data_IF_965394986808
#
_entry.id   IF_965394986808
#
_cell.length_a   1.000
_cell.length_b   1.000
_cell.length_c   1.000
_cell.angle_alpha   90.00
_cell.angle_beta   90.00
_cell.angle_gamma   90.00
#
_symmetry.space_group_name_H-M   'P 1'
#
loop_
_entity.id
_entity.type
_entity.pdbx_description
1 polymer ?
#
# COMPACT_ATOMS: atom_id res chain seq x y z
N UNK A 1 -50.80 5.21 42.53
CA UNK A 1 -49.43 6.22 41.71
C UNK A 1 -48.75 5.64 41.21
N UNK A 2 -48.34 5.80 40.14
CA UNK A 2 -47.58 5.05 38.82
C UNK A 2 -46.03 5.57 38.86
N UNK A 3 -44.69 4.91 39.49
CA UNK A 3 -43.37 5.89 38.79
C UNK A 3 -42.59 4.65 38.91
N UNK A 4 -42.71 4.59 37.30
CA UNK A 4 -41.37 3.86 36.70
C UNK A 4 -39.93 4.34 36.28
N UNK A 5 -39.03 4.33 36.43
CA UNK A 5 -37.64 4.43 36.48
C UNK A 5 -37.05 3.54 34.84
N UNK A 6 -37.40 4.29 33.82
CA UNK A 6 -36.66 3.32 32.77
C UNK A 6 -35.00 4.70 32.69
N UNK A 7 -34.31 4.28 33.29
CA UNK A 7 -32.75 4.33 32.65
C UNK A 7 -32.05 3.51 31.85
N UNK A 8 -31.80 4.02 30.84
CA UNK A 8 -31.33 4.15 29.27
C UNK A 8 -30.14 3.80 29.85
N UNK A 9 -29.56 2.91 29.22
CA UNK A 9 -28.30 1.94 29.18
C UNK A 9 -27.58 2.64 27.99
N UNK A 10 -26.77 3.70 28.08
CA UNK A 10 -25.91 3.81 27.36
C UNK A 10 -24.72 3.20 27.01
N UNK A 11 -25.26 2.07 25.53
CA UNK A 11 -24.38 1.73 24.67
C UNK A 11 -23.23 2.25 24.22
N UNK A 12 -22.51 3.21 24.67
CA UNK A 12 -20.67 3.20 24.85
C UNK A 12 -20.52 3.16 23.61
N UNK A 13 -20.75 3.05 22.30
CA UNK A 13 -20.15 2.25 20.98
C UNK A 13 -18.77 3.06 21.19
N UNK A 14 -17.45 2.64 21.72
CA UNK A 14 -16.21 2.87 22.01
C UNK A 14 -15.69 2.59 20.60
N UNK A 15 -15.95 3.65 18.91
CA UNK A 15 -14.89 3.79 18.24
C UNK A 15 -13.81 3.92 18.91
N UNK A 16 -12.76 3.01 18.80
CA UNK A 16 -11.77 2.96 18.62
C UNK A 16 -11.45 4.62 17.61
N UNK A 17 -10.74 5.02 18.43
CA UNK A 17 -10.23 6.67 17.68
C UNK A 17 -8.76 6.32 17.31
N UNK A 18 -8.78 6.56 15.49
CA UNK A 18 -7.59 6.42 14.96
C UNK A 18 -6.63 7.42 15.35
N UNK A 19 -5.81 7.27 15.68
CA UNK A 19 -4.85 8.04 15.81
C UNK A 19 -3.93 8.39 15.10
N UNK A 20 -3.87 9.31 14.67
CA UNK A 20 -2.87 9.75 13.01
C UNK A 20 -1.09 9.37 13.21
N UNK A 21 -1.39 8.12 13.18
CA UNK A 21 0.05 7.59 12.95
C UNK A 21 0.86 8.42 11.97
N UNK A 22 2.01 9.40 12.56
CA UNK A 22 2.55 10.02 12.09
C UNK A 22 4.57 9.95 11.70
N UNK A 23 4.74 10.07 10.78
CA UNK A 23 6.06 9.62 10.58
C UNK A 23 6.54 11.40 10.03
N UNK A 24 7.71 11.94 10.86
CA UNK A 24 8.40 13.33 10.58
C UNK A 24 10.07 12.81 9.99
N UNK A 25 10.33 13.20 8.78
CA UNK A 25 11.85 12.71 8.43
C UNK A 25 12.82 13.67 9.33
N UNK A 26 13.73 13.27 10.14
CA UNK A 26 15.09 14.03 10.76
C UNK A 26 15.62 15.16 10.08
N UNK A 27 15.57 15.06 8.69
CA UNK A 27 16.74 15.94 8.09
C UNK A 27 15.68 17.31 7.26
N UNK A 28 14.82 17.16 7.26
CA UNK A 28 13.77 18.35 7.05
C UNK A 28 12.72 19.07 7.47
N UNK A 29 12.48 17.89 9.04
CA UNK A 29 11.41 18.32 9.96
C UNK A 29 9.72 18.31 9.21
N UNK A 30 9.95 17.50 8.39
CA UNK A 30 8.46 17.39 7.45
C UNK A 30 7.87 16.20 7.44
N UNK A 31 6.61 16.43 7.91
CA UNK A 31 5.65 15.21 7.84
C UNK A 31 5.56 14.21 6.94
N UNK A 32 6.21 13.37 5.84
CA UNK A 32 6.05 12.81 4.23
C UNK A 32 4.90 11.88 4.50
N UNK A 33 4.45 11.36 5.90
CA UNK A 33 3.98 10.38 5.79
C UNK A 33 2.86 10.10 7.38
N UNK A 34 1.22 10.25 6.98
CA UNK A 34 0.53 10.20 8.12
C UNK A 34 -0.42 9.15 7.44
N UNK A 35 -1.03 8.09 8.72
CA UNK A 35 -1.66 7.01 8.55
C UNK A 35 -2.38 7.01 9.78
N UNK A 36 -4.48 6.87 8.90
CA UNK A 36 -5.05 6.52 10.01
C UNK A 36 -5.15 5.10 10.09
N UNK A 37 -4.62 4.47 11.28
CA UNK A 37 -4.25 3.45 12.50
C UNK A 37 -4.36 3.34 13.30
N UNK A 38 -4.88 1.75 14.14
CA UNK A 38 -4.92 1.91 15.33
C UNK A 38 -3.45 2.42 16.30
N UNK A 39 -3.17 2.56 17.50
CA UNK A 39 -2.06 2.19 17.73
C UNK A 39 -1.30 1.07 18.24
N UNK A 40 -2.02 -0.27 18.05
CA UNK A 40 -1.59 -1.11 17.90
C UNK A 40 -1.00 -1.19 16.22
N UNK A 41 -1.47 -0.86 15.29
CA UNK A 41 -0.73 -0.97 13.67
C UNK A 41 0.03 -0.12 14.20
N UNK A 42 0.11 0.98 14.50
CA UNK A 42 1.04 2.23 14.06
C UNK A 42 2.65 1.32 14.69
N UNK A 43 2.35 0.74 15.46
CA UNK A 43 3.90 0.39 16.25
C UNK A 43 4.66 -0.85 15.36
N UNK A 44 3.18 -1.43 14.31
CA UNK A 44 4.07 -2.44 13.54
C UNK A 44 4.46 -1.60 12.08
N UNK A 45 4.31 -0.84 12.17
CA UNK A 45 4.86 0.22 10.84
C UNK A 45 6.55 0.48 10.77
N UNK A 46 7.01 0.55 10.00
CA UNK A 46 8.84 0.78 10.46
C UNK A 46 8.64 2.23 9.30
N UNK A 47 9.75 2.88 10.23
CA UNK A 47 9.98 4.22 9.33
C UNK A 47 11.65 4.30 9.46
N UNK A 48 12.39 4.35 8.34
CA UNK A 48 13.96 4.15 8.35
C UNK A 48 14.47 5.92 9.28
N UNK A 49 13.72 6.43 9.38
CA UNK A 49 13.80 7.72 10.43
C UNK A 49 14.27 9.02 8.89
N UNK A 50 13.91 8.68 7.94
CA UNK A 50 14.53 9.48 6.49
C UNK A 50 13.31 9.61 5.81
N UNK A 51 13.43 8.86 4.76
CA UNK A 51 11.88 8.96 3.44
C UNK A 51 11.60 7.48 3.07
N UNK A 52 11.37 6.93 4.35
CA UNK A 52 11.26 5.12 3.75
C UNK A 52 10.26 4.68 5.23
N UNK A 53 8.75 3.96 4.66
CA UNK A 53 8.16 3.55 5.50
C UNK A 53 7.80 1.90 4.47
N UNK A 54 7.99 1.05 5.53
CA UNK A 54 7.90 -0.39 5.44
C UNK A 54 6.86 -0.88 6.51
N UNK A 55 5.84 -1.54 5.62
CA UNK A 55 4.82 -1.90 6.46
C UNK A 55 4.62 -2.93 5.21
N UNK A 56 4.13 -4.48 6.62
CA UNK A 56 3.51 -5.80 6.02
C UNK A 56 1.88 -5.44 6.40
N UNK A 57 1.14 -5.91 5.35
CA UNK A 57 -0.04 -6.42 5.07
C UNK A 57 -0.51 -7.96 4.56
N UNK A 58 -1.26 -8.21 5.48
CA UNK A 58 -1.86 -9.85 5.48
C UNK A 58 -3.30 -9.31 4.40
N UNK A 59 -2.91 -10.23 2.64
CA UNK A 59 -3.66 -9.85 2.09
C UNK A 59 -5.14 -11.49 2.26
N UNK A 60 -6.05 -11.12 1.99
CA UNK A 60 -6.71 -10.27 1.62
C UNK A 60 -7.64 -9.15 2.49
N UNK A 61 -7.06 -9.47 4.02
CA UNK A 61 -7.44 -8.54 4.96
C UNK A 61 -7.50 -7.10 5.19
N UNK A 62 -6.39 -6.91 4.36
CA UNK A 62 -5.93 -5.17 5.11
C UNK A 62 -5.10 -5.27 6.26
N UNK A 63 -5.04 -6.04 7.01
CA UNK A 63 -4.78 -6.20 8.13
C UNK A 63 -3.22 -5.87 8.03
N UNK A 64 -2.44 -4.44 9.16
CA UNK A 64 -1.12 -4.38 9.26
C UNK A 64 -0.61 -5.39 10.56
N UNK A 65 0.36 -6.34 10.01
CA UNK A 65 0.80 -7.60 10.85
C UNK A 65 2.46 -7.25 10.99
N UNK A 66 2.92 -8.05 11.90
CA UNK A 66 4.38 -7.91 12.30
C UNK A 66 5.42 -8.17 11.17
N UNK A 67 6.48 -7.87 10.58
CA UNK A 67 7.67 -8.51 9.98
C UNK A 67 7.75 -9.53 10.36
N UNK A 68 7.64 -10.62 11.43
CA UNK A 68 7.83 -11.66 12.03
C UNK A 68 6.83 -12.27 11.32
N UNK A 69 5.92 -12.18 10.95
CA UNK A 69 4.24 -13.17 10.57
C UNK A 69 5.25 -13.63 9.31
N UNK A 70 4.99 -15.38 9.31
CA UNK A 70 5.65 -16.17 8.75
C UNK A 70 4.62 -16.96 7.57
N UNK A 71 3.13 -16.31 7.98
CA UNK A 71 1.92 -16.34 6.49
C UNK A 71 2.57 -16.17 5.43
N UNK A 72 1.90 -17.10 4.46
CA UNK A 72 2.35 -16.93 3.07
C UNK A 72 1.59 -15.75 1.97
N UNK A 73 0.52 -15.59 2.90
CA UNK A 73 -0.26 -14.40 2.24
C UNK A 73 0.20 -13.23 2.99
N UNK A 74 1.35 -12.87 2.85
CA UNK A 74 2.05 -11.27 3.16
C UNK A 74 2.72 -10.68 2.09
N UNK A 75 1.55 -9.20 1.80
CA UNK A 75 2.60 -8.42 0.88
C UNK A 75 3.14 -7.28 2.02
N UNK A 76 4.68 -6.84 1.13
CA UNK A 76 5.19 -6.35 1.60
C UNK A 76 5.23 -4.80 1.18
N UNK A 77 4.84 -4.00 2.15
CA UNK A 77 4.75 -2.68 1.37
C UNK A 77 6.22 -1.45 1.14
N UNK A 78 6.98 -0.68 0.74
CA UNK A 78 7.25 -0.04 0.94
C UNK A 78 7.50 1.42 -0.38
N UNK A 79 7.24 2.40 0.94
CA UNK A 79 6.45 3.57 0.57
C UNK A 79 7.49 4.93 1.18
N UNK A 80 7.84 5.76 -0.23
CA UNK A 80 8.77 6.67 -0.08
C UNK A 80 8.21 7.85 -0.71
N UNK A 81 8.77 9.16 -0.49
CA UNK A 81 8.22 10.30 -1.48
C UNK A 81 8.90 10.67 -2.48
N UNK A 82 8.28 10.82 -3.62
CA UNK A 82 8.46 11.84 -4.87
C UNK A 82 9.62 12.67 -4.39
N UNK A 83 11.17 12.35 -4.49
CA UNK A 83 12.03 13.28 -4.14
C UNK A 83 12.06 14.40 -5.44
N UNK A 84 11.70 14.36 -6.69
CA UNK A 84 12.23 15.25 -7.79
C UNK A 84 11.00 15.01 -9.26
N UNK A 85 10.33 16.11 -8.64
CA UNK A 85 8.99 16.48 -9.46
C UNK A 85 9.22 17.49 -10.88
N UNK A 86 9.01 17.19 -12.15
CA UNK A 86 7.98 15.58 -12.67
C UNK A 86 8.70 14.49 -12.64
N UNK A 87 8.09 13.67 -11.64
CA UNK A 87 8.42 12.20 -11.78
C UNK A 87 7.26 11.54 -12.40
N UNK A 88 7.96 10.64 -13.66
CA UNK A 88 7.33 9.76 -14.67
C UNK A 88 7.67 8.33 -14.54
N UNK A 89 6.54 7.66 -14.26
CA UNK A 89 6.81 6.25 -13.83
C UNK A 89 6.92 5.62 -15.06
N UNK A 90 6.36 5.83 -15.91
CA UNK A 90 6.18 5.14 -17.39
C UNK A 90 7.36 5.45 -17.82
N UNK A 91 8.69 6.36 -17.28
CA UNK A 91 9.83 7.01 -18.65
C UNK A 91 11.05 5.68 -18.86
N UNK A 92 10.74 4.88 -17.72
CA UNK A 92 11.80 3.95 -18.04
C UNK A 92 11.21 2.51 -19.15
N UNK A 93 10.27 2.67 -19.12
CA UNK A 93 8.78 1.73 -20.14
C UNK A 93 8.87 2.66 -21.35
N UNK A 94 9.10 3.88 -21.47
CA UNK A 94 8.34 4.68 -22.83
C UNK A 94 8.12 4.34 -24.11
N UNK A 95 9.34 3.69 -24.42
CA UNK A 95 9.75 2.56 -25.83
C UNK A 95 9.76 1.28 -25.70
N UNK A 96 9.15 0.62 -24.37
CA UNK A 96 8.63 -1.02 -24.58
C UNK A 96 7.48 -1.27 -25.18
N UNK A 97 7.85 -2.25 -25.62
CA UNK A 97 6.25 -2.73 -26.46
C UNK A 97 5.78 -3.82 -25.92
N UNK A 98 4.33 -4.06 -26.05
CA UNK A 98 3.42 -4.94 -25.64
C UNK A 98 3.74 -6.24 -26.31
N UNK A 99 4.48 -7.23 -25.89
CA UNK A 99 4.17 -8.66 -25.89
C UNK A 99 2.94 -9.39 -26.47
N UNK A 100 2.15 -9.14 -25.36
CA UNK A 100 0.43 -9.48 -24.92
C UNK A 100 0.02 -8.98 -23.62
N UNK A 101 -1.33 -9.05 -23.89
CA UNK A 101 -2.18 -8.30 -23.48
C UNK A 101 -2.82 -9.37 -23.21
N UNK A 102 -3.64 -9.37 -21.63
CA UNK A 102 -4.78 -10.55 -21.56
C UNK A 102 -5.63 -9.30 -20.37
N UNK A 103 -6.90 -9.18 -20.44
CA UNK A 103 -7.41 -8.52 -19.07
C UNK A 103 -7.12 -7.50 -18.67
N UNK A 104 -6.40 -6.64 -19.49
CA UNK A 104 -5.55 -5.18 -18.94
C UNK A 104 -4.05 -5.53 -18.36
N UNK A 105 -3.93 -6.70 -18.38
CA UNK A 105 -2.51 -6.92 -17.63
C UNK A 105 -1.89 -7.09 -19.51
N UNK A 106 -0.25 -6.24 -18.98
CA UNK A 106 0.12 -6.58 -20.36
C UNK A 106 1.69 -6.61 -20.36
N UNK A 107 2.09 -8.12 -20.69
CA UNK A 107 3.69 -8.58 -20.67
C UNK A 107 4.38 -7.48 -21.92
N UNK A 108 5.35 -7.05 -21.23
CA UNK A 108 5.87 -5.81 -21.73
C UNK A 108 7.52 -6.74 -22.34
N UNK A 109 7.93 -6.30 -23.31
CA UNK A 109 9.26 -6.95 -23.95
C UNK A 109 10.45 -6.61 -23.03
N UNK A 110 11.03 -7.55 -22.99
CA UNK A 110 12.64 -7.33 -21.90
C UNK A 110 13.49 -8.72 -21.88
N UNK A 111 14.49 -8.19 -21.11
CA UNK A 111 15.35 -9.22 -20.20
C UNK A 111 14.38 -9.56 -19.01
N UNK A 112 14.21 -9.03 -18.50
CA UNK A 112 13.31 -9.36 -16.80
C UNK A 112 11.85 -9.78 -17.46
N UNK A 113 11.07 -10.61 -17.03
CA UNK A 113 9.54 -10.49 -17.14
C UNK A 113 8.87 -9.61 -16.75
N UNK A 114 8.49 -8.57 -17.37
CA UNK A 114 7.80 -7.45 -16.62
C UNK A 114 6.27 -7.41 -16.66
N UNK A 115 5.23 -7.44 -16.26
CA UNK A 115 4.19 -6.89 -16.38
C UNK A 115 3.50 -5.10 -16.35
N UNK A 116 2.88 -4.26 -17.29
CA UNK A 116 2.57 -3.07 -17.09
C UNK A 116 0.57 -3.87 -16.80
N UNK A 117 -0.05 -2.80 -15.49
CA UNK A 117 -1.53 -2.84 -15.16
C UNK A 117 -1.81 -1.68 -14.97
N UNK A 118 -2.81 -0.69 -16.01
CA UNK A 118 -3.83 0.10 -15.13
C UNK A 118 -4.05 -0.10 -13.84
N UNK A 119 -4.17 0.93 -12.91
CA UNK A 119 -4.74 0.99 -12.19
C UNK A 119 -6.22 1.73 -12.00
N UNK A 120 -6.74 1.58 -10.91
CA UNK A 120 -8.53 1.89 -10.76
C UNK A 120 -7.73 3.70 -10.46
N UNK A 121 -6.69 4.28 -10.13
CA UNK A 121 -6.43 5.69 -9.85
C UNK A 121 -5.68 6.10 -11.10
N UNK A 122 -5.85 5.33 -12.41
CA UNK A 122 -5.48 5.63 -13.43
C UNK A 122 -3.88 5.25 -13.63
N UNK A 123 -3.05 5.51 -13.14
CA UNK A 123 -1.89 5.20 -12.83
C UNK A 123 -1.24 3.40 -13.09
N UNK A 124 0.04 3.79 -14.02
CA UNK A 124 0.28 2.13 -14.32
C UNK A 124 1.25 1.98 -13.29
N UNK A 125 0.86 0.62 -12.80
CA UNK A 125 1.93 -0.21 -12.06
C UNK A 125 2.72 -0.96 -13.22
N UNK A 126 4.15 -1.34 -12.78
CA UNK A 126 5.05 -1.89 -13.78
C UNK A 126 5.59 -3.25 -12.53
N UNK A 127 5.58 -4.81 -12.58
CA UNK A 127 5.10 -5.68 -11.56
C UNK A 127 6.21 -6.56 -12.55
N UNK A 128 7.47 -6.97 -12.15
CA UNK A 128 8.15 -8.05 -12.39
C UNK A 128 8.82 -9.40 -11.80
N UNK A 129 8.39 -10.24 -12.79
CA UNK A 129 8.56 -11.93 -11.62
C UNK A 129 9.64 -11.68 -11.47
N UNK A 130 9.88 -11.88 -9.99
CA UNK A 130 11.58 -12.48 -9.60
C UNK A 130 11.56 -13.81 -9.01
N UNK A 131 10.92 -15.06 -9.64
CA UNK A 131 10.90 -16.39 -9.34
C UNK A 131 9.53 -16.74 -8.50
N UNK A 132 10.49 -16.27 -6.89
CA UNK A 132 9.29 -16.93 -5.84
C UNK A 132 8.38 -15.39 -5.73
N UNK A 133 8.10 -14.38 -6.41
CA UNK A 133 7.70 -13.49 -5.84
C UNK A 133 7.71 -12.41 -7.18
N UNK A 134 6.74 -11.60 -6.82
CA UNK A 134 6.16 -10.59 -7.83
C UNK A 134 6.57 -9.19 -7.06
N UNK A 135 7.79 -8.16 -7.82
CA UNK A 135 7.81 -7.24 -7.17
C UNK A 135 6.98 -5.85 -8.19
N UNK A 136 5.96 -5.49 -7.48
CA UNK A 136 5.59 -4.18 -8.34
C UNK A 136 6.24 -2.78 -8.04
N UNK A 137 6.23 -1.59 -8.49
CA UNK A 137 6.21 -0.35 -8.55
C UNK A 137 5.26 0.78 -9.30
N UNK A 138 4.52 1.36 -8.43
CA UNK A 138 3.79 2.74 -9.18
C UNK A 138 3.72 4.13 -8.54
N UNK A 139 3.42 5.15 -8.72
CA UNK A 139 3.48 5.96 -8.37
C UNK A 139 1.84 6.46 -7.49
N UNK A 140 1.57 6.69 -6.78
CA UNK A 140 0.85 7.00 -5.87
C UNK A 140 0.54 9.04 -5.61
N UNK A 141 -0.81 9.20 -6.26
CA UNK A 141 -0.95 10.68 -6.05
C UNK A 141 -0.12 11.55 -6.43
N UNK A 142 0.75 11.38 -7.26
CA UNK A 142 1.98 12.35 -7.93
C UNK A 142 2.90 12.53 -6.76
N UNK A 143 2.49 12.09 -5.40
CA UNK A 143 3.61 12.49 -3.92
C UNK A 143 4.71 10.82 -3.45
N UNK A 144 3.91 9.94 -4.00
CA UNK A 144 4.81 8.57 -3.42
C UNK A 144 4.90 7.50 -4.60
N UNK A 145 6.23 7.16 -4.26
CA UNK A 145 6.50 5.58 -4.81
C UNK A 145 6.42 4.78 -3.78
N UNK A 146 5.52 3.33 -4.55
CA UNK A 146 5.20 2.55 -3.82
C UNK A 146 5.34 1.42 -4.52
N UNK A 147 6.80 0.56 -3.43
CA UNK A 147 7.23 -0.80 -4.06
C UNK A 147 6.15 -1.68 -3.46
N UNK A 148 6.38 -2.70 -3.82
CA UNK A 148 5.21 -4.05 -3.18
C UNK A 148 5.33 -4.98 -3.63
N UNK A 149 5.59 -6.25 -2.93
CA UNK A 149 6.57 -7.81 -2.95
C UNK A 149 5.33 -8.40 -2.25
N UNK A 150 4.94 -9.54 -2.86
CA UNK A 150 4.18 -10.48 -3.14
C UNK A 150 4.28 -11.84 -3.54
N UNK A 151 4.45 -12.82 -2.85
CA UNK A 151 4.51 -14.36 -2.81
C UNK A 151 3.51 -14.41 -4.36
N UNK A 152 4.24 -15.33 -5.48
CA UNK A 152 3.17 -16.08 -6.71
C UNK A 152 2.06 -17.19 -5.26
N UNK A 153 1.12 -16.89 -6.01
CA UNK A 153 -0.05 -17.90 -5.54
C UNK A 153 -0.84 -16.90 -4.13
N UNK A 154 -0.44 -15.88 -4.07
CA UNK A 154 -1.42 -15.00 -3.39
C UNK A 154 -1.93 -14.15 -3.88
N UNK A 155 -2.02 -13.83 -5.23
CA UNK A 155 -3.15 -13.14 -5.80
C UNK A 155 -2.97 -13.13 -7.23
N UNK A 156 -3.29 -12.97 -7.90
CA UNK A 156 -3.08 -12.50 -9.56
C UNK A 156 -2.66 -10.91 -9.60
N UNK A 157 -1.96 -10.54 -10.69
CA UNK A 157 -1.20 -9.28 -10.76
C UNK A 157 -2.15 -8.14 -10.35
N UNK A 158 -2.98 -8.16 -10.76
CA UNK A 158 -4.36 -6.83 -11.30
C UNK A 158 -4.57 -6.72 -9.81
N UNK A 159 -5.33 -8.02 -9.51
CA UNK A 159 -5.78 -8.13 -8.11
C UNK A 159 -5.00 -7.44 -6.86
N UNK A 160 -3.69 -7.80 -6.97
CA UNK A 160 -2.80 -7.62 -6.21
C UNK A 160 -2.25 -6.19 -6.15
N UNK A 161 -2.36 -5.19 -7.57
CA UNK A 161 -2.28 -3.70 -7.55
C UNK A 161 -3.31 -2.68 -7.41
N UNK A 162 -4.75 -3.70 -7.04
CA UNK A 162 -6.13 -2.97 -7.00
C UNK A 162 -5.95 -3.54 -5.16
N UNK A 163 -5.33 -4.08 -4.77
CA UNK A 163 -5.42 -4.31 -3.14
C UNK A 163 -4.27 -2.99 -2.71
N UNK A 164 -3.30 -2.91 -3.65
CA UNK A 164 -2.37 -2.10 -3.24
C UNK A 164 -3.03 -0.19 -3.05
N UNK A 165 -3.54 -0.49 -4.18
CA UNK A 165 -4.33 1.09 -4.02
C UNK A 165 -5.31 0.97 -3.35
N UNK A 166 -6.55 0.23 -2.86
CA UNK A 166 -7.20 -0.03 -2.12
C UNK A 166 -6.74 0.61 -0.26
N UNK A 167 -5.74 -0.72 -0.13
CA UNK A 167 -4.69 -0.49 1.18
C UNK A 167 -4.20 1.39 1.18
N UNK A 168 -3.91 1.93 0.21
CA UNK A 168 -3.27 3.23 0.07
C UNK A 168 -4.32 4.27 0.19
N UNK A 169 -5.63 3.99 -0.39
CA UNK A 169 -6.57 5.17 -0.15
C UNK A 169 -7.29 5.13 1.29
N UNK A 170 -7.12 3.62 1.78
CA UNK A 170 -7.90 3.52 3.38
C UNK A 170 -7.34 4.08 4.12
N UNK A 171 -5.45 3.32 4.27
CA UNK A 171 -4.62 3.96 5.30
C UNK A 171 -3.54 5.43 4.84
N UNK A 172 -4.11 5.97 4.30
CA UNK A 172 -2.75 7.21 3.51
C UNK A 172 -3.89 8.61 4.20
N UNK A 173 -3.76 9.46 5.13
CA UNK A 173 -4.53 10.84 4.72
C UNK A 173 -3.60 11.73 4.81
N UNK A 174 -4.28 12.52 3.73
CA UNK A 174 -3.52 13.23 2.26
C UNK A 174 -3.11 14.34 3.54
#
# INVERSE_FOLDING_TARGET
>A
MLNGFIALTLSGTFMPANAACSFVDKKTNTSNFAYSVSDEDCKLIKFNGESLVTIHVEYPTMKVVSYKDRSDNIMTLMISPISVPPFDINRAHSETKTVRSIDGVELLEGREKTYRVLGSDGGNAYISDWGTIFVGKLAYKDKLIVRYIFKHGVSDIKTANEFVLGFLERFLTD
#
